data_IF_322298855723
#
_entry.id   IF_322298855723
#
_cell.length_a   1.000
_cell.length_b   1.000
_cell.length_c   1.000
_cell.angle_alpha   90.00
_cell.angle_beta   90.00
_cell.angle_gamma   90.00
#
_symmetry.space_group_name_H-M   'P 1'
#
loop_
_entity.id
_entity.type
_entity.pdbx_description
1 polymer ?
#
# COMPACT_ATOMS: atom_id res chain seq x y z
N UNK A 1 -18.92 15.72 -4.40
CA UNK A 1 -18.17 16.65 -3.31
C UNK A 1 -16.67 15.96 -3.95
N UNK A 2 -15.65 16.71 -4.35
CA UNK A 2 -14.75 16.36 -3.94
C UNK A 2 -13.77 16.08 -2.98
N UNK A 3 -13.13 15.11 -2.73
CA UNK A 3 -12.50 14.23 -1.13
C UNK A 3 -11.48 14.91 -1.58
N UNK A 4 -11.10 16.16 -1.09
CA UNK A 4 -8.86 16.52 -1.14
C UNK A 4 -8.60 15.17 -0.93
N UNK A 5 -8.06 14.30 -1.73
CA UNK A 5 -7.10 13.11 -1.51
C UNK A 5 -6.21 13.58 -0.87
N UNK A 6 -5.41 13.79 -0.03
CA UNK A 6 -4.44 14.43 0.56
C UNK A 6 -3.05 13.60 -0.05
N UNK A 7 -1.72 14.09 0.91
CA UNK A 7 -0.63 13.73 0.87
C UNK A 7 -0.54 12.16 1.27
N UNK A 8 0.18 11.39 0.61
CA UNK A 8 0.01 9.75 1.00
C UNK A 8 1.19 9.75 2.18
N UNK A 9 2.29 10.74 2.06
CA UNK A 9 3.01 10.72 3.13
C UNK A 9 2.08 11.29 4.60
N UNK A 10 1.70 10.47 5.12
CA UNK A 10 1.67 10.79 6.38
C UNK A 10 1.76 10.27 7.40
N UNK A 11 2.05 10.80 8.56
CA UNK A 11 2.93 10.21 10.06
C UNK A 11 4.58 9.87 9.77
N UNK A 12 5.38 10.69 9.34
CA UNK A 12 6.48 10.26 10.58
C UNK A 12 7.60 9.52 9.74
N UNK A 13 6.70 8.72 8.36
CA UNK A 13 7.87 7.86 7.91
C UNK A 13 8.96 8.99 6.46
N UNK A 14 10.13 9.15 6.94
CA UNK A 14 11.28 9.74 6.29
C UNK A 14 10.74 9.18 4.31
N UNK A 15 10.65 9.96 4.19
CA UNK A 15 10.37 9.85 2.28
C UNK A 15 11.63 11.30 2.22
N UNK A 16 11.83 10.75 1.02
CA UNK A 16 12.90 11.50 0.04
C UNK A 16 12.39 13.50 -0.10
N UNK A 17 12.97 14.66 -0.06
CA UNK A 17 12.14 15.35 -0.22
C UNK A 17 11.32 15.42 -1.80
N UNK A 18 12.02 15.05 -2.57
CA UNK A 18 11.92 14.85 -3.98
C UNK A 18 10.51 13.76 -4.10
N UNK A 19 9.77 13.45 -3.30
CA UNK A 19 8.80 11.46 -3.27
C UNK A 19 7.85 12.79 -3.46
N UNK A 20 6.49 11.51 -4.86
CA UNK A 20 5.32 12.03 -5.33
C UNK A 20 4.43 11.99 -3.79
N UNK A 21 4.73 11.19 -3.06
CA UNK A 21 3.76 11.00 -1.85
C UNK A 21 3.71 12.16 -1.11
N UNK A 22 4.67 13.07 -1.32
CA UNK A 22 4.82 14.39 -0.60
C UNK A 22 3.57 15.78 -0.99
N UNK A 23 2.85 15.14 -2.41
CA UNK A 23 1.62 16.13 -2.75
C UNK A 23 0.72 15.45 -3.42
N UNK A 24 0.98 13.65 -3.61
CA UNK A 24 -0.33 13.11 -4.00
C UNK A 24 -0.17 11.93 -3.17
N UNK A 25 -1.95 11.48 -3.29
CA UNK A 25 -2.10 10.37 -2.81
C UNK A 25 -1.64 9.55 -3.43
N UNK A 26 -2.06 8.34 -2.41
CA UNK A 26 -2.10 6.77 -2.97
C UNK A 26 -2.70 6.43 -4.17
N UNK A 27 -1.95 5.64 -4.68
CA UNK A 27 -2.92 5.49 -5.87
C UNK A 27 -2.05 6.48 -7.14
N UNK A 28 -1.97 7.55 -6.50
CA UNK A 28 -1.37 8.93 -7.38
C UNK A 28 0.01 9.20 -8.09
N UNK A 29 0.52 7.84 -7.93
CA UNK A 29 1.95 7.52 -8.04
C UNK A 29 2.08 6.44 -8.48
N UNK A 30 2.98 5.65 -9.36
CA UNK A 30 3.52 4.34 -9.34
C UNK A 30 4.85 4.36 -9.08
N UNK A 31 5.01 3.01 -8.30
CA UNK A 31 6.13 2.67 -7.76
C UNK A 31 7.25 1.16 -7.91
N UNK A 32 8.26 1.60 -7.96
CA UNK A 32 9.21 0.90 -9.00
C UNK A 32 10.53 0.66 -7.76
N UNK A 33 11.06 -0.66 -8.13
CA UNK A 33 12.09 -1.00 -7.49
C UNK A 33 13.14 -0.35 -7.12
N UNK A 34 13.77 0.65 -8.39
CA UNK A 34 14.69 1.06 -8.63
C UNK A 34 14.44 2.17 -9.31
N UNK A 35 15.67 3.58 -9.52
CA UNK A 35 15.60 4.49 -10.57
C UNK A 35 16.03 3.72 -11.92
N UNK A 36 15.69 4.16 -12.93
CA UNK A 36 15.90 4.05 -14.45
C UNK A 36 15.63 4.92 -15.47
N UNK A 37 16.02 4.36 -16.87
CA UNK A 37 15.89 5.42 -17.88
C UNK A 37 14.65 5.82 -18.46
N UNK A 38 13.26 5.02 -18.01
CA UNK A 38 12.53 4.71 -18.02
C UNK A 38 11.51 5.84 -17.45
N UNK A 39 12.61 6.06 -16.36
CA UNK A 39 11.48 7.18 -15.25
C UNK A 39 12.71 8.01 -15.15
N UNK A 40 13.10 8.87 -15.87
CA UNK A 40 14.29 10.43 -15.80
C UNK A 40 13.67 11.24 -14.76
N UNK A 41 14.55 12.13 -13.86
CA UNK A 41 13.94 12.86 -12.71
C UNK A 41 14.18 14.31 -13.53
N UNK A 42 13.26 14.75 -13.41
CA UNK A 42 12.85 16.15 -13.65
C UNK A 42 13.54 17.16 -12.85
N UNK A 43 13.88 18.18 -13.11
CA UNK A 43 14.60 19.13 -11.79
C UNK A 43 13.45 20.41 -11.68
N UNK A 44 12.47 20.46 -13.37
CA UNK A 44 11.57 21.59 -12.81
C UNK A 44 10.49 21.67 -11.82
N UNK A 45 10.20 19.93 -11.88
CA UNK A 45 9.01 19.48 -11.39
C UNK A 45 9.51 18.87 -9.56
N UNK A 46 10.99 18.33 -9.99
CA UNK A 46 11.27 17.81 -8.61
C UNK A 46 10.94 15.98 -8.79
N UNK A 47 9.98 15.86 -9.02
CA UNK A 47 9.48 14.62 -9.51
C UNK A 47 10.48 13.47 -10.85
N UNK A 48 10.20 12.37 -10.80
CA UNK A 48 9.99 11.11 -11.53
C UNK A 48 9.34 10.62 -12.35
N UNK A 49 9.68 10.81 -13.39
CA UNK A 49 8.03 10.32 -14.35
C UNK A 49 8.59 9.16 -15.44
N UNK A 50 7.55 8.04 -15.42
CA UNK A 50 7.59 7.40 -16.67
C UNK A 50 7.30 8.02 -18.56
N UNK A 51 7.16 7.47 -19.44
CA UNK A 51 7.01 7.87 -20.74
C UNK A 51 6.06 8.34 -21.21
N UNK A 52 4.53 8.11 -20.19
CA UNK A 52 3.25 8.73 -19.88
C UNK A 52 2.75 9.70 -19.20
N UNK A 53 3.82 9.95 -18.57
CA UNK A 53 4.25 11.42 -17.86
C UNK A 53 3.13 10.99 -15.88
N UNK A 54 3.26 9.77 -15.74
CA UNK A 54 2.66 9.39 -14.54
C UNK A 54 3.66 9.42 -13.32
N UNK A 55 4.06 10.47 -12.28
CA UNK A 55 5.06 10.24 -11.45
C UNK A 55 5.23 9.05 -10.84
N UNK A 56 6.38 8.79 -10.10
CA UNK A 56 6.96 7.75 -9.69
C UNK A 56 7.79 7.84 -8.55
N UNK A 57 7.36 7.15 -7.62
CA UNK A 57 8.42 6.72 -6.38
C UNK A 57 9.48 5.47 -6.92
N UNK A 58 10.66 5.54 -6.86
CA UNK A 58 11.42 4.44 -6.50
C UNK A 58 12.27 3.77 -5.74
N UNK A 59 11.52 3.75 -4.34
CA UNK A 59 11.86 3.77 -3.21
C UNK A 59 10.58 2.81 -2.07
N UNK A 60 9.89 1.65 -2.68
CA UNK A 60 8.93 0.61 -2.15
C UNK A 60 9.41 1.08 -0.56
N UNK A 61 10.09 0.82 0.25
CA UNK A 61 10.36 1.07 1.87
C UNK A 61 10.37 1.88 2.32
N UNK A 62 10.38 3.16 1.59
CA UNK A 62 10.42 4.71 2.01
C UNK A 62 8.87 5.15 2.07
N UNK A 63 8.03 4.86 0.92
CA UNK A 63 6.77 5.26 0.81
C UNK A 63 5.64 3.82 1.75
N UNK A 64 6.29 2.53 1.92
CA UNK A 64 5.62 1.20 2.68
C UNK A 64 4.65 1.04 1.41
N UNK A 65 4.90 0.72 0.04
CA UNK A 65 4.37 0.52 -1.03
C UNK A 65 5.27 -0.74 -1.77
N UNK A 66 4.32 -1.94 -2.00
CA UNK A 66 5.05 -2.70 -2.81
C UNK A 66 4.98 -2.41 -4.19
N UNK A 67 6.14 -2.10 -4.89
CA UNK A 67 5.97 -2.23 -6.35
C UNK A 67 5.15 -2.53 -7.73
N UNK A 68 4.26 -1.52 -8.02
CA UNK A 68 3.66 -1.68 -9.06
C UNK A 68 3.03 -0.20 -9.64
N UNK A 69 2.67 -0.37 -11.10
CA UNK A 69 1.71 0.60 -11.83
C UNK A 69 0.93 0.91 -11.06
N UNK A 70 0.47 1.48 -10.15
CA UNK A 70 -0.99 2.14 -9.40
C UNK A 70 -1.47 2.45 -10.08
N UNK A 71 -1.02 4.36 -10.27
CA UNK A 71 -1.35 4.93 -11.04
C UNK A 71 -1.66 4.65 -12.40
N UNK A 72 -0.75 3.85 -13.15
CA UNK A 72 -1.22 3.86 -14.89
C UNK A 72 -2.07 2.56 -14.51
N UNK A 73 -2.29 1.87 -14.27
CA UNK A 73 -3.46 0.82 -14.38
C UNK A 73 -4.65 0.50 -13.12
N UNK A 74 -4.76 2.22 -12.39
CA UNK A 74 -5.55 2.36 -11.65
C UNK A 74 -5.57 1.38 -10.44
N UNK A 75 -5.17 0.47 -10.38
CA UNK A 75 -4.60 -0.44 -9.20
C UNK A 75 -4.96 -0.61 -7.63
N UNK A 76 -5.41 -0.89 -6.68
CA UNK A 76 -6.40 -0.45 -5.29
C UNK A 76 -4.79 -0.74 -4.83
N UNK A 77 -4.81 -0.03 -3.78
CA UNK A 77 -3.79 -0.14 -2.71
C UNK A 77 -3.76 -1.64 -1.80
N UNK A 78 -2.96 -2.05 -1.48
CA UNK A 78 -2.73 -3.41 -0.91
C UNK A 78 -3.95 -3.35 0.20
N UNK A 79 -4.18 -2.25 1.17
CA UNK A 79 -5.50 -2.47 2.08
C UNK A 79 -6.90 -2.19 1.57
N UNK A 80 -7.25 -1.57 0.34
CA UNK A 80 -8.02 -1.67 -0.67
C UNK A 80 -8.58 -2.99 -1.34
N UNK A 81 -7.64 -3.72 -1.41
CA UNK A 81 -7.69 -4.81 -1.56
C UNK A 81 -8.81 -5.92 -1.20
N UNK A 82 -9.60 -6.61 -1.80
CA UNK A 82 -10.72 -7.01 -0.70
C UNK A 82 -10.43 -8.49 0.00
N UNK A 83 -10.87 -8.35 1.20
CA UNK A 83 -10.51 -9.72 1.64
C UNK A 83 -10.68 -11.18 0.88
N UNK A 84 -9.58 -12.17 1.33
CA UNK A 84 -10.34 -13.40 0.62
C UNK A 84 -11.60 -14.28 1.32
N UNK A 85 -11.98 -15.33 0.14
CA UNK A 85 -12.73 -15.84 0.85
C UNK A 85 -12.33 -16.96 1.49
N UNK A 86 -11.52 -17.61 1.24
CA UNK A 86 -10.93 -19.06 1.95
C UNK A 86 -10.28 -18.54 3.34
N UNK A 87 -10.65 -19.07 4.21
CA UNK A 87 -10.23 -18.73 5.13
C UNK A 87 -8.36 -18.84 5.48
N UNK A 88 -8.09 -20.32 4.79
CA UNK A 88 -6.77 -20.53 4.06
C UNK A 88 -5.79 -19.35 3.87
N UNK A 89 -6.27 -18.70 3.13
CA UNK A 89 -5.61 -17.16 2.69
C UNK A 89 -5.42 -16.11 3.02
N UNK A 90 -5.74 -15.98 4.42
CA UNK A 90 -6.20 -14.83 5.28
C UNK A 90 -4.82 -14.48 5.61
N UNK A 91 -3.80 -15.36 5.92
CA UNK A 91 -2.45 -15.09 6.59
C UNK A 91 -1.69 -14.57 5.79
N UNK A 92 -1.94 -14.84 4.40
CA UNK A 92 -1.33 -13.86 3.02
C UNK A 92 -1.40 -12.84 2.72
N UNK A 93 -2.97 -12.45 2.77
CA UNK A 93 -3.32 -11.22 2.86
C UNK A 93 -3.14 -10.55 4.29
N UNK A 94 -3.34 -10.75 4.98
CA UNK A 94 -3.31 -10.02 6.18
C UNK A 94 -2.21 -9.34 6.24
N UNK A 95 -0.47 -9.98 5.77
CA UNK A 95 0.72 -9.90 5.62
C UNK A 95 0.62 -8.54 4.75
N UNK A 96 -0.25 -8.67 3.48
CA UNK A 96 -0.18 -7.69 2.36
C UNK A 96 -0.66 -7.06 2.84
N UNK A 97 -1.92 -6.76 3.19
CA UNK A 97 -2.62 -5.50 3.60
C UNK A 97 -1.86 -4.71 4.88
N UNK A 98 -1.41 -4.98 5.80
CA UNK A 98 -1.16 -4.42 6.88
C UNK A 98 0.62 -4.35 6.81
N UNK A 99 1.20 -4.75 6.07
CA UNK A 99 2.44 -3.97 5.35
C UNK A 99 2.77 -2.62 5.31
N UNK A 100 1.77 -2.14 4.19
CA UNK A 100 1.36 -1.13 3.71
C UNK A 100 0.33 -0.73 4.19
N UNK A 101 -0.93 -0.60 5.07
CA UNK A 101 -1.72 -0.34 5.93
C UNK A 101 -1.59 0.71 6.51
N UNK A 102 -2.06 2.15 6.01
CA UNK A 102 -1.64 3.21 7.36
C UNK A 102 -2.14 2.95 8.64
N UNK A 103 -2.02 3.53 9.87
CA UNK A 103 -2.87 3.12 11.09
C UNK A 103 -3.52 3.18 11.50
N UNK A 104 -4.55 4.14 10.57
CA UNK A 104 -6.68 4.25 10.61
C UNK A 104 -6.80 3.19 9.68
N UNK A 105 -6.54 2.38 9.15
CA UNK A 105 -6.84 0.87 8.40
C UNK A 105 -6.37 -0.43 9.08
N UNK A 106 -5.21 0.01 10.15
CA UNK A 106 -5.44 -1.33 10.75
C UNK A 106 -6.08 -2.14 11.05
N UNK A 107 -6.80 -1.27 12.03
CA UNK A 107 -7.93 -2.29 12.73
C UNK A 107 -9.11 -2.87 12.03
N UNK A 108 -9.46 -2.43 10.62
CA UNK A 108 -10.66 -2.73 10.33
C UNK A 108 -10.02 -4.40 9.32
N UNK A 109 -9.00 -3.91 8.93
CA UNK A 109 -8.28 -5.01 8.56
C UNK A 109 -8.29 -6.04 9.43
N UNK A 110 -7.86 -6.03 10.72
CA UNK A 110 -7.97 -7.37 11.41
C UNK A 110 -9.18 -7.84 11.76
N UNK A 111 -10.34 -6.51 11.86
CA UNK A 111 -11.54 -6.76 12.41
C UNK A 111 -12.34 -8.28 11.52
N UNK A 112 -11.48 -8.05 9.50
CA UNK A 112 -12.16 -8.37 8.69
C UNK A 112 -11.56 -9.78 8.85
N UNK A 113 -9.90 -9.97 9.08
CA UNK A 113 -9.69 -11.45 9.32
C UNK A 113 -10.01 -11.80 9.77
N UNK A 114 -10.42 -11.40 11.46
CA UNK A 114 -11.16 -11.91 12.49
C UNK A 114 -12.30 -12.88 11.76
N UNK A 115 -13.37 -11.76 11.49
CA UNK A 115 -14.65 -12.49 10.88
C UNK A 115 -14.54 -13.37 10.03
N UNK A 116 -13.91 -13.50 9.06
CA UNK A 116 -13.52 -14.67 8.02
C UNK A 116 -13.04 -15.82 8.67
N UNK A 117 -12.35 -15.85 9.47
CA UNK A 117 -11.58 -17.02 10.43
C UNK A 117 -12.39 -17.59 11.80
N UNK A 118 -13.39 -17.11 12.18
CA UNK A 118 -14.08 -17.54 12.75
C UNK A 118 -15.75 -17.71 12.40
N UNK A 119 -15.76 -17.33 11.11
CA UNK A 119 -16.79 -18.12 10.37
C UNK A 119 -16.15 -19.58 9.52
N UNK A 120 -15.19 -19.60 9.27
CA UNK A 120 -14.72 -21.15 8.99
C UNK A 120 -14.77 -21.55 10.05
N UNK A 121 -14.07 -21.41 11.15
CA UNK A 121 -13.66 -22.15 12.77
C UNK A 121 -14.09 -21.58 13.93
N UNK A 122 -15.11 -21.43 14.81
CA UNK A 122 -15.63 -20.72 16.09
C UNK A 122 -14.27 -21.17 16.66
N UNK A 123 -14.01 -22.09 16.66
CA UNK A 123 -12.78 -22.61 17.77
C UNK A 123 -11.29 -21.86 17.39
N UNK A 124 -10.92 -20.94 16.45
CA UNK A 124 -9.81 -20.47 15.72
C UNK A 124 -8.96 -19.84 16.81
N UNK A 125 -7.68 -19.93 17.21
CA UNK A 125 -7.10 -19.40 17.76
C UNK A 125 -6.21 -17.83 16.71
N UNK A 126 -7.47 -16.99 16.58
CA UNK A 126 -6.96 -15.67 15.59
C UNK A 126 -6.00 -15.05 16.06
N UNK A 127 -5.21 -14.95 17.38
CA UNK A 127 -3.88 -14.54 17.88
C UNK A 127 -2.65 -15.01 16.92
N UNK A 128 -2.89 -16.99 17.36
CA UNK A 128 -1.82 -17.31 16.76
C UNK A 128 -1.96 -17.05 15.26
N UNK A 129 -2.78 -17.11 14.26
CA UNK A 129 -2.80 -16.79 13.10
C UNK A 129 -1.71 -15.89 12.87
N UNK A 130 -2.93 -14.68 13.38
CA UNK A 130 -1.75 -13.25 13.25
C UNK A 130 -0.73 -13.15 13.12
N UNK A 131 -0.08 -13.53 14.36
CA UNK A 131 0.91 -13.74 14.90
C UNK A 131 2.34 -14.35 13.98
N UNK A 132 1.61 -15.45 13.35
CA UNK A 132 1.96 -16.29 12.74
C UNK A 132 2.19 -15.40 11.01
N UNK A 133 1.33 -14.89 10.78
CA UNK A 133 1.11 -14.33 9.41
C UNK A 133 2.46 -12.82 9.87
N UNK A 134 2.46 -12.33 10.58
CA UNK A 134 2.98 -11.45 10.84
C UNK A 134 4.90 -11.34 11.17
N UNK A 135 5.39 -12.42 11.72
CA UNK A 135 6.25 -12.95 11.90
C UNK A 135 7.11 -12.42 13.05
#
# INVERSE_FOLDING_TARGET
>A
MTEQQMAFARDGRPVCGVCPSLRLPGGGFDVIERPSRDCPFDPKTGLRFTAAGVPVCVHPDRVGLPTAPYATNGLPLPWETPPPVEAGEVPAWVRAVLDAAPPEACADLIRQATEILLASDPGADVTAVLRAALG
#
